data_IF_443201085131
#
_entry.id   IF_443201085131
#
_cell.length_a   1.000
_cell.length_b   1.000
_cell.length_c   1.000
_cell.angle_alpha   90.00
_cell.angle_beta   90.00
_cell.angle_gamma   90.00
#
_symmetry.space_group_name_H-M   'P 1'
#
loop_
_entity.id
_entity.type
_entity.pdbx_description
1 polymer ?
#
# COMPACT_ATOMS: atom_id res chain seq x y z
N UNK A 1 16.45 10.18 24.24
CA UNK A 1 15.39 10.65 24.01
C UNK A 1 14.57 9.75 22.30
N UNK A 2 13.62 8.99 23.45
CA UNK A 2 13.25 7.58 23.06
C UNK A 2 11.60 8.08 22.57
N UNK A 3 11.01 7.55 21.95
CA UNK A 3 9.42 6.99 21.34
C UNK A 3 8.68 8.24 21.38
N UNK A 4 8.02 8.85 19.96
CA UNK A 4 6.69 8.61 19.78
C UNK A 4 6.51 7.66 18.43
N UNK A 5 6.18 6.52 18.26
CA UNK A 5 5.60 5.77 17.72
C UNK A 5 4.34 5.02 18.13
N UNK A 6 3.25 5.65 18.98
CA UNK A 6 1.73 5.87 19.27
C UNK A 6 0.67 6.56 18.24
N UNK A 7 0.17 6.00 17.19
CA UNK A 7 -1.06 6.11 16.63
C UNK A 7 -1.42 4.56 16.33
N UNK A 8 -2.56 4.40 16.53
CA UNK A 8 -2.65 2.89 16.40
C UNK A 8 -3.29 2.63 15.01
N UNK A 9 -2.58 1.47 14.60
CA UNK A 9 -3.70 0.59 13.34
C UNK A 9 -4.97 -0.03 13.90
N UNK A 10 -5.69 -0.07 12.66
CA UNK A 10 -7.24 -0.35 12.88
C UNK A 10 -7.06 -1.98 14.09
N UNK A 11 -7.88 -1.85 15.26
CA UNK A 11 -7.51 -2.65 16.49
C UNK A 11 -9.17 -3.15 16.32
N UNK A 12 -9.82 -3.24 15.42
CA UNK A 12 -11.35 -3.76 14.40
C UNK A 12 -10.74 -4.91 13.64
N UNK A 13 -10.92 -6.30 14.07
CA UNK A 13 -10.96 -7.42 12.96
C UNK A 13 -11.13 -6.96 11.31
N UNK A 14 -12.37 -6.29 11.58
CA UNK A 14 -12.43 -6.14 10.04
C UNK A 14 -12.45 -4.43 9.50
N UNK A 15 -11.57 -3.42 10.45
CA UNK A 15 -10.84 -1.89 10.02
C UNK A 15 -9.61 -2.68 8.72
N UNK A 16 -9.22 -3.09 8.97
CA UNK A 16 -8.21 -3.49 7.87
C UNK A 16 -8.61 -3.95 6.60
N UNK A 17 -9.55 -4.83 6.46
CA UNK A 17 -10.65 -4.99 5.63
C UNK A 17 -11.79 -3.61 4.72
N UNK A 18 -12.26 -2.93 5.76
CA UNK A 18 -12.80 -1.77 5.08
C UNK A 18 -11.50 -0.89 4.45
N UNK A 19 -10.39 -0.72 4.91
CA UNK A 19 -9.58 -0.36 4.40
C UNK A 19 -9.22 -0.36 2.74
N UNK A 20 -8.58 -2.15 2.96
CA UNK A 20 -8.74 -3.12 1.81
C UNK A 20 -9.90 -2.49 0.48
N UNK A 21 -10.59 -2.75 0.91
CA UNK A 21 -12.16 -2.14 0.43
C UNK A 21 -12.02 -0.80 -0.43
N UNK A 22 -11.78 0.02 0.01
CA UNK A 22 -11.25 1.40 -0.27
C UNK A 22 -10.24 1.48 -1.49
N UNK A 23 -9.34 0.79 -1.58
CA UNK A 23 -7.97 0.59 -2.60
C UNK A 23 -8.75 0.42 -4.36
N UNK A 24 -8.29 1.68 -4.80
CA UNK A 24 -8.66 1.12 -6.16
C UNK A 24 -8.78 0.55 -6.83
N UNK A 25 -9.60 -0.01 -8.28
CA UNK A 25 -9.73 -1.54 -8.50
C UNK A 25 -8.13 -2.28 -9.29
N UNK A 26 -7.55 -1.26 -10.03
CA UNK A 26 -6.10 -1.50 -10.02
C UNK A 26 -5.04 -1.91 -8.91
N UNK A 27 -4.57 -1.03 -7.59
CA UNK A 27 -4.03 -1.54 -6.74
C UNK A 27 -4.96 -2.62 -5.87
N UNK A 28 -5.99 -2.77 -6.05
CA UNK A 28 -6.84 -4.14 -5.60
C UNK A 28 -6.34 -5.16 -5.75
N UNK A 29 -6.58 -5.53 -7.31
CA UNK A 29 -6.09 -6.65 -8.33
C UNK A 29 -4.45 -6.86 -7.78
N UNK A 30 -3.84 -5.59 -7.74
CA UNK A 30 -2.50 -5.56 -7.85
C UNK A 30 -2.16 -6.66 -6.03
N UNK A 31 -2.80 -6.12 -5.16
CA UNK A 31 -2.62 -6.18 -3.99
C UNK A 31 -3.30 -7.99 -3.31
N UNK A 32 -4.52 -8.63 -3.98
CA UNK A 32 -4.53 -9.96 -4.52
C UNK A 32 -3.76 -10.40 -5.25
N UNK A 33 -3.24 -10.12 -6.28
CA UNK A 33 -2.30 -10.98 -6.85
C UNK A 33 -0.55 -11.25 -5.86
N UNK A 34 -0.63 -10.02 -5.38
CA UNK A 34 0.94 -10.14 -4.34
C UNK A 34 0.43 -11.20 -3.27
N UNK A 35 -0.57 -11.06 -2.96
CA UNK A 35 -1.04 -12.13 -1.72
C UNK A 35 -0.94 -13.79 -2.14
N UNK A 36 -1.35 -13.57 -3.58
CA UNK A 36 -1.68 -15.01 -4.11
C UNK A 36 0.17 -15.43 -4.62
N UNK A 37 0.93 -14.68 -4.39
CA UNK A 37 2.17 -15.09 -4.71
C UNK A 37 2.96 -15.23 -3.14
N UNK A 38 2.45 -15.21 -2.37
CA UNK A 38 3.24 -15.66 -1.27
C UNK A 38 3.81 -14.16 -0.39
N UNK A 39 3.57 -13.13 -0.86
CA UNK A 39 3.88 -11.81 -0.13
C UNK A 39 2.58 -11.81 0.88
N UNK A 40 3.11 -10.70 1.92
CA UNK A 40 2.06 -10.73 2.84
C UNK A 40 2.24 -9.02 3.02
N UNK A 41 0.92 -8.46 4.26
CA UNK A 41 0.69 -7.37 4.66
C UNK A 41 1.46 -7.39 5.68
N UNK A 42 2.12 -5.93 6.33
CA UNK A 42 2.76 -5.78 7.01
C UNK A 42 1.59 -5.11 8.06
N UNK A 43 1.28 -4.03 7.39
CA UNK A 43 0.25 -2.81 7.26
C UNK A 43 -0.51 -1.86 6.38
N UNK A 44 -1.74 -1.81 6.98
CA UNK A 44 -2.88 -0.88 5.76
C UNK A 44 -2.99 0.34 7.00
N UNK A 45 -2.87 1.59 6.38
CA UNK A 45 -3.70 2.63 7.10
C UNK A 45 -4.14 3.85 6.13
N UNK A 46 -4.54 4.57 7.26
CA UNK A 46 -5.52 5.69 6.21
C UNK A 46 -4.81 7.11 6.74
N UNK A 47 -3.62 7.03 7.65
CA UNK A 47 -3.35 8.15 8.29
C UNK A 47 -3.01 9.67 7.41
N UNK A 48 -3.89 10.06 6.51
CA UNK A 48 -3.63 11.15 5.15
C UNK A 48 -2.19 11.59 5.04
N UNK A 49 -1.51 10.64 4.55
CA UNK A 49 -0.46 10.30 3.81
C UNK A 49 -1.06 9.63 2.59
N UNK A 50 -0.26 9.68 1.30
CA UNK A 50 0.54 11.23 0.83
C UNK A 50 -0.82 12.26 0.70
N UNK A 51 -2.29 11.76 0.48
CA UNK A 51 -2.70 12.92 0.58
C UNK A 51 -4.64 12.73 1.99
N UNK A 52 -4.79 13.45 2.06
CA UNK A 52 -6.17 13.11 3.11
C UNK A 52 -6.99 12.03 1.90
N UNK A 53 -7.50 10.68 3.25
CA UNK A 53 -8.36 10.40 2.20
C UNK A 53 -7.36 9.11 1.53
N UNK A 54 -6.39 8.94 1.14
CA UNK A 54 -5.39 8.11 0.95
C UNK A 54 -5.22 6.27 1.39
N UNK A 55 -5.25 5.84 1.11
CA UNK A 55 -4.96 4.27 1.64
C UNK A 55 -3.15 3.90 1.09
N UNK A 56 -2.87 3.45 2.44
CA UNK A 56 -1.45 2.75 2.40
C UNK A 56 -0.99 1.36 2.59
N UNK A 57 -1.10 0.57 1.69
CA UNK A 57 -0.59 -0.33 2.28
C UNK A 57 0.97 -1.10 2.49
N UNK A 58 1.24 -1.52 3.16
CA UNK A 58 2.95 -1.69 3.55
C UNK A 58 3.01 -3.08 3.71
N UNK A 59 3.97 -3.75 2.28
CA UNK A 59 3.98 -5.34 2.01
C UNK A 59 4.99 -5.54 2.45
N UNK A 60 5.59 -6.82 2.77
CA UNK A 60 6.82 -7.16 3.08
C UNK A 60 7.93 -7.52 2.58
N UNK A 61 7.61 -8.08 1.31
CA UNK A 61 8.43 -8.67 0.10
C UNK A 61 7.84 -7.42 -0.91
N UNK A 62 9.41 -7.51 -1.69
CA UNK A 62 9.36 -7.00 -2.91
C UNK A 62 8.07 -7.40 -3.76
N UNK A 63 7.59 -6.37 -4.61
CA UNK A 63 6.39 -6.58 -5.76
C UNK A 63 7.12 -7.89 -6.75
N UNK A 64 6.59 -8.86 -6.68
CA UNK A 64 7.02 -9.61 -7.83
C UNK A 64 7.61 -9.22 -9.29
N UNK A 65 8.80 -9.29 -9.30
CA UNK A 65 9.35 -9.28 -10.70
C UNK A 65 8.28 -8.79 -12.39
N UNK A 66 7.81 -10.11 -12.53
CA UNK A 66 7.36 -10.53 -13.66
C UNK A 66 6.02 -9.29 -13.79
N UNK A 67 5.60 -8.51 -13.33
CA UNK A 67 4.64 -7.30 -12.89
C UNK A 67 5.25 -5.88 -13.62
N UNK A 68 6.13 -5.63 -14.03
CA UNK A 68 6.28 -4.40 -14.85
C UNK A 68 5.19 -4.19 -16.08
N UNK A 69 4.18 -4.88 -16.40
CA UNK A 69 3.31 -3.76 -16.67
C UNK A 69 2.14 -4.24 -15.45
N UNK A 70 1.98 -3.42 -14.14
CA UNK A 70 1.30 -3.31 -13.53
C UNK A 70 -0.55 -3.31 -13.98
N UNK A 71 -1.38 -3.61 -13.33
CA UNK A 71 -2.51 -3.64 -14.10
C UNK A 71 -2.57 -1.75 -14.35
N UNK A 72 -3.64 -2.01 -14.90
CA UNK A 72 -4.28 -0.56 -15.96
C UNK A 72 -4.63 0.60 -14.97
N UNK A 73 -3.78 1.57 -15.40
CA UNK A 73 -4.15 2.65 -13.83
C UNK A 73 -3.40 2.45 -12.64
N UNK A 74 -2.47 1.48 -12.72
CA UNK A 74 -1.18 1.41 -11.67
C UNK A 74 -0.13 2.03 -12.26
N UNK A 75 0.53 2.61 -11.66
CA UNK A 75 1.90 3.07 -11.70
C UNK A 75 3.03 2.34 -11.11
N UNK A 76 4.36 1.68 -11.32
CA UNK A 76 4.91 1.31 -10.93
C UNK A 76 6.29 2.15 -10.50
N UNK A 77 6.69 2.58 -9.57
CA UNK A 77 8.38 3.35 -9.26
C UNK A 77 8.95 2.41 -8.05
N UNK A 78 10.47 2.36 -8.97
CA UNK A 78 11.51 1.77 -7.88
C UNK A 78 11.85 3.69 -7.12
N UNK A 79 11.74 3.35 -5.78
CA UNK A 79 11.88 5.10 -5.30
C UNK A 79 13.39 4.77 -3.91
N UNK A 80 13.51 3.65 -3.73
CA UNK A 80 14.84 2.80 -3.37
C UNK A 80 15.48 4.49 -2.11
N UNK A 81 14.57 5.04 -1.41
CA UNK A 81 14.91 5.73 0.05
C UNK A 81 15.25 4.52 1.23
N UNK A 82 16.41 4.41 1.09
CA UNK A 82 17.01 3.73 2.79
C UNK A 82 15.81 3.87 4.10
N UNK A 83 16.13 2.91 4.47
CA UNK A 83 15.26 2.65 5.71
C UNK A 83 13.98 3.06 5.51
N UNK A 84 13.26 3.30 4.25
CA UNK A 84 11.56 3.98 4.97
C UNK A 84 10.74 2.51 3.69
N UNK A 85 11.17 3.08 2.33
CA UNK A 85 10.52 2.17 1.22
C UNK A 85 11.30 2.00 0.19
N UNK A 86 11.12 0.79 -0.82
CA UNK A 86 12.24 0.81 -2.07
C UNK A 86 11.42 0.72 -3.38
N UNK A 87 10.39 0.24 -3.24
CA UNK A 87 9.10 0.18 -4.21
C UNK A 87 7.72 0.58 -4.02
N UNK A 88 7.34 1.35 -4.92
CA UNK A 88 5.73 1.46 -4.89
C UNK A 88 5.12 1.27 -6.15
N UNK A 89 3.92 0.84 -5.98
CA UNK A 89 3.04 1.06 -6.91
C UNK A 89 1.92 2.12 -6.18
N UNK A 90 1.34 2.80 -6.85
CA UNK A 90 0.49 4.24 -6.87
C UNK A 90 -0.71 3.72 -8.25
N UNK A 91 -2.24 4.56 -7.33
CA UNK A 91 -2.96 4.56 -8.54
C UNK A 91 -3.98 5.76 -8.04
N UNK A 92 -3.99 7.09 -9.11
CA UNK A 92 -4.86 8.36 -8.01
C UNK A 92 -6.67 7.90 -8.91
N UNK A 93 -7.23 8.41 -7.70
CA UNK A 93 -8.65 8.86 -8.50
C UNK A 93 -9.25 10.53 -7.80
N UNK A 94 -9.10 10.89 -8.41
CA UNK A 94 -8.99 12.34 -8.65
C UNK A 94 -7.75 13.10 -8.11
N UNK A 95 -7.95 13.87 -6.76
CA UNK A 95 -6.96 14.51 -6.13
C UNK A 95 -6.01 13.14 -5.22
N UNK A 96 -6.14 12.11 -5.07
CA UNK A 96 -6.27 11.08 -4.00
C UNK A 96 -5.04 10.09 -4.67
N UNK A 97 -4.11 9.87 -4.20
CA UNK A 97 -3.41 9.08 -4.29
C UNK A 97 -3.13 7.76 -3.38
N UNK A 98 -3.17 6.59 -3.54
CA UNK A 98 -3.48 5.20 -3.32
C UNK A 98 -1.92 4.78 -3.30
N UNK A 99 -1.40 3.77 -2.23
CA UNK A 99 -0.59 3.25 -2.43
C UNK A 99 -0.45 1.70 -1.81
N UNK A 100 0.71 0.93 -2.67
CA UNK A 100 1.06 -0.49 -1.62
C UNK A 100 2.86 -0.02 -2.21
N UNK A 101 3.41 0.14 -0.67
CA UNK A 101 4.88 0.43 -0.63
C UNK A 101 5.49 -1.07 0.16
N UNK A 102 7.14 -0.98 -0.22
CA UNK A 102 7.97 -2.31 0.59
C UNK A 102 8.71 -1.89 1.00
#
# INVERSE_FOLDING_TARGET
>A
MIALLEQGGPTDEHGWLNLAWRLPAGLRSALIKELAAGNWIVSISDTGWPHPGSVVVTMRGRFHANRRAPPQGVSWRAVNVPHYWREELSENIGDTEFLLIT
#
